data_IF_376017038065
#
_entry.id   IF_376017038065
#
_cell.length_a   1.000
_cell.length_b   1.000
_cell.length_c   1.000
_cell.angle_alpha   90.00
_cell.angle_beta   90.00
_cell.angle_gamma   90.00
#
_symmetry.space_group_name_H-M   'P 1'
#
loop_
_entity.id
_entity.type
_entity.pdbx_description
1 polymer ?
#
# COMPACT_ATOMS: atom_id res chain seq x y z
N UNK A 1 98.45 -3.83 42.88
CA UNK A 1 96.93 -3.96 43.34
C UNK A 1 96.32 -3.07 42.79
N UNK A 2 94.84 -2.69 43.23
CA UNK A 2 94.32 -1.42 42.67
C UNK A 2 93.04 -1.36 44.02
N UNK A 3 91.97 -0.26 44.48
CA UNK A 3 91.42 0.41 43.31
C UNK A 3 91.87 2.06 43.96
N UNK A 4 90.81 2.76 43.43
CA UNK A 4 89.28 3.52 43.46
C UNK A 4 89.45 4.49 42.50
N UNK A 5 88.32 4.97 41.97
CA UNK A 5 88.28 5.86 40.17
C UNK A 5 86.85 6.24 40.89
N UNK A 6 86.12 7.62 40.38
CA UNK A 6 86.65 8.89 39.57
C UNK A 6 86.00 9.90 39.01
N UNK A 7 84.97 10.74 39.51
CA UNK A 7 84.33 12.30 39.03
C UNK A 7 83.44 11.38 36.90
N UNK A 8 82.99 12.32 36.60
CA UNK A 8 81.94 13.62 37.40
C UNK A 8 80.02 13.46 36.63
N UNK A 9 79.55 14.07 36.68
CA UNK A 9 79.47 15.65 36.86
C UNK A 9 79.05 16.50 35.91
N UNK A 10 77.51 16.74 35.07
CA UNK A 10 77.53 17.84 34.34
C UNK A 10 76.29 18.93 34.36
N UNK A 11 76.94 19.84 34.30
CA UNK A 11 76.15 21.42 33.96
C UNK A 11 74.83 21.84 34.11
N UNK A 12 74.91 23.03 34.50
CA UNK A 12 73.24 24.04 34.10
C UNK A 12 73.55 25.48 34.13
N UNK A 13 73.07 26.25 33.16
CA UNK A 13 73.05 27.68 33.06
C UNK A 13 71.80 28.03 32.53
N UNK A 14 70.97 29.32 31.98
CA UNK A 14 71.10 30.27 33.10
C UNK A 14 70.29 31.42 32.35
N UNK A 15 69.73 32.30 32.95
CA UNK A 15 68.24 33.40 32.70
C UNK A 15 68.71 34.73 32.45
N UNK A 16 67.76 35.49 31.73
CA UNK A 16 67.99 37.04 31.50
C UNK A 16 68.83 37.37 30.39
N UNK A 17 68.67 38.73 29.40
CA UNK A 17 67.11 39.82 30.23
C UNK A 17 66.08 40.38 29.14
N UNK A 18 64.88 40.94 29.60
CA UNK A 18 64.39 41.83 28.47
C UNK A 18 64.56 42.22 27.37
N UNK A 19 63.71 42.01 26.81
CA UNK A 19 63.51 43.56 25.48
C UNK A 19 61.64 43.72 25.77
N UNK A 20 61.51 44.65 25.20
CA UNK A 20 60.04 45.60 25.47
C UNK A 20 59.14 45.62 24.21
N UNK A 21 57.67 45.25 24.29
CA UNK A 21 56.48 45.76 23.86
C UNK A 21 56.65 46.49 22.17
N UNK A 22 56.12 45.54 21.41
CA UNK A 22 55.39 45.22 20.34
C UNK A 22 53.88 44.60 20.54
N UNK A 23 52.89 45.39 20.39
CA UNK A 23 51.45 45.11 20.31
C UNK A 23 50.73 45.08 19.09
N UNK A 24 51.42 44.94 18.02
CA UNK A 24 50.51 45.02 16.72
C UNK A 24 51.81 44.29 15.77
N UNK A 25 51.57 43.30 15.91
CA UNK A 25 51.64 41.97 14.80
C UNK A 25 50.52 41.03 15.29
N UNK A 26 49.14 41.32 14.48
CA UNK A 26 47.87 40.75 14.40
C UNK A 26 48.28 39.16 13.87
N UNK A 27 47.99 38.14 14.19
CA UNK A 27 48.53 36.86 13.55
C UNK A 27 47.18 36.93 12.24
N UNK A 28 47.94 37.36 11.07
CA UNK A 28 46.88 37.16 9.51
C UNK A 28 46.14 35.53 9.95
N UNK A 29 44.82 35.62 10.08
CA UNK A 29 44.27 34.66 9.98
C UNK A 29 43.94 34.19 8.52
N UNK A 30 44.62 32.87 8.38
CA UNK A 30 45.34 32.47 7.02
C UNK A 30 43.76 31.77 7.16
N UNK A 31 42.51 32.47 6.37
CA UNK A 31 41.02 31.63 5.83
C UNK A 31 41.21 30.26 5.65
N UNK A 32 41.35 29.65 6.07
CA UNK A 32 40.69 28.52 4.96
C UNK A 32 39.46 28.42 4.64
N UNK A 33 38.80 28.95 3.53
CA UNK A 33 37.57 28.74 3.16
C UNK A 33 36.93 28.16 3.07
N UNK A 34 36.07 27.38 3.91
CA UNK A 34 35.73 26.16 3.97
C UNK A 34 35.58 25.71 2.69
N UNK A 35 36.14 23.94 2.60
CA UNK A 35 36.38 23.48 1.18
C UNK A 35 35.19 22.69 1.58
N UNK A 36 34.04 22.85 0.56
CA UNK A 36 33.12 22.19 -0.04
C UNK A 36 33.42 20.42 -0.03
N UNK A 37 32.52 20.00 1.08
CA UNK A 37 32.46 18.09 0.51
C UNK A 37 33.03 17.80 -0.89
N UNK A 38 33.52 16.64 -1.05
CA UNK A 38 33.63 16.21 -2.23
C UNK A 38 32.04 15.91 -2.90
N UNK A 39 31.89 16.12 -4.16
CA UNK A 39 30.47 15.83 -4.50
C UNK A 39 30.33 14.77 -4.64
N UNK A 40 28.87 14.16 -4.13
CA UNK A 40 28.82 12.97 -3.79
C UNK A 40 28.81 12.34 -4.85
N UNK A 41 28.96 10.81 -5.69
CA UNK A 41 28.90 10.01 -6.63
C UNK A 41 27.67 10.05 -7.07
N UNK A 42 27.87 11.10 -8.71
CA UNK A 42 26.51 11.02 -9.51
C UNK A 42 25.51 10.23 -9.56
N UNK A 43 24.23 9.97 -8.69
CA UNK A 43 23.58 8.69 -8.68
C UNK A 43 23.41 8.59 -10.38
N UNK A 44 23.40 7.19 -10.76
CA UNK A 44 22.46 7.46 -12.17
C UNK A 44 21.46 7.82 -11.97
N UNK A 45 20.93 8.99 -12.77
CA UNK A 45 20.08 8.99 -13.29
C UNK A 45 19.36 8.20 -14.41
N UNK A 46 17.94 7.74 -13.96
CA UNK A 46 17.45 7.44 -14.65
C UNK A 46 16.95 7.75 -15.93
N UNK A 47 17.66 7.60 -17.40
CA UNK A 47 16.94 8.32 -18.54
C UNK A 47 15.87 8.73 -18.79
N UNK A 48 15.51 9.90 -19.57
CA UNK A 48 13.60 10.51 -19.20
C UNK A 48 12.99 9.22 -19.57
N UNK A 49 12.02 9.08 -18.79
CA UNK A 49 11.06 7.68 -19.30
C UNK A 49 10.45 7.69 -20.57
N UNK A 50 10.77 8.09 -21.68
CA UNK A 50 10.03 7.94 -22.60
C UNK A 50 9.15 6.47 -23.16
N UNK A 51 8.56 6.07 -22.56
CA UNK A 51 8.05 4.52 -22.49
C UNK A 51 7.50 5.04 -24.03
N UNK A 52 7.96 3.79 -25.12
CA UNK A 52 7.63 3.87 -26.25
C UNK A 52 7.28 2.11 -26.50
N UNK A 53 5.91 1.84 -26.41
CA UNK A 53 5.27 0.94 -26.69
C UNK A 53 6.36 -0.10 -27.77
N UNK A 54 6.56 -1.14 -27.50
CA UNK A 54 7.15 -2.37 -28.05
C UNK A 54 6.23 -3.50 -27.95
N UNK A 55 5.64 -3.69 -29.60
CA UNK A 55 5.22 -4.68 -29.66
C UNK A 55 5.45 -6.46 -29.42
N UNK A 56 5.19 -7.19 -28.58
CA UNK A 56 5.10 -8.97 -28.58
C UNK A 56 4.08 -9.26 -28.82
N UNK A 57 4.15 -10.85 -28.69
CA UNK A 57 3.62 -11.98 -28.90
C UNK A 57 2.03 -11.78 -28.17
N UNK A 58 1.05 -11.38 -28.65
CA UNK A 58 -0.34 -11.38 -28.11
C UNK A 58 -1.25 -9.77 -28.64
N UNK A 59 -0.46 -8.98 -28.86
CA UNK A 59 -0.55 -8.07 -29.55
C UNK A 59 -2.19 -7.90 -30.39
N UNK A 60 -2.66 -7.07 -30.48
CA UNK A 60 -3.64 -6.97 -32.01
C UNK A 60 -3.34 -5.85 -32.26
N UNK A 61 -3.18 -5.63 -34.14
CA UNK A 61 -2.95 -4.63 -34.76
C UNK A 61 -3.85 -4.72 -35.92
N UNK A 62 -4.30 -3.73 -36.03
CA UNK A 62 -4.83 -3.12 -37.15
C UNK A 62 -4.04 -2.22 -38.54
N UNK A 63 -3.76 -3.04 -39.93
CA UNK A 63 -2.91 -2.39 -40.85
C UNK A 63 -4.10 -2.16 -41.96
N UNK A 64 -3.40 -1.16 -42.95
CA UNK A 64 -4.17 -0.84 -44.23
C UNK A 64 -3.05 -0.79 -45.29
N UNK A 65 -3.25 -0.33 -46.12
CA UNK A 65 -2.12 0.65 -47.05
C UNK A 65 -3.20 1.66 -48.03
N UNK A 66 -2.58 2.68 -47.72
CA UNK A 66 -4.08 3.65 -48.54
C UNK A 66 -4.19 3.91 -49.92
N UNK A 67 -5.48 3.47 -50.27
CA UNK A 67 -6.83 3.22 -51.18
C UNK A 67 -6.15 1.94 -51.78
N UNK A 68 -5.75 1.16 -51.35
CA UNK A 68 -5.54 -0.19 -51.67
C UNK A 68 -6.41 -1.39 -51.04
N UNK A 69 -7.68 -1.72 -52.05
CA UNK A 69 -8.90 -3.09 -51.10
C UNK A 69 -7.82 -4.30 -51.11
N UNK A 70 -7.97 -4.87 -49.97
CA UNK A 70 -7.69 -7.00 -50.12
C UNK A 70 -6.09 -6.45 -49.30
N UNK A 71 -5.31 -5.41 -48.97
CA UNK A 71 -4.72 -5.21 -48.13
C UNK A 71 -4.86 -4.09 -46.98
N UNK A 72 -5.89 -4.84 -46.41
CA UNK A 72 -6.16 -4.05 -45.14
C UNK A 72 -6.05 -5.78 -44.41
N UNK A 73 -5.97 -5.62 -43.34
CA UNK A 73 -5.98 -6.65 -41.48
C UNK A 73 -5.78 -6.68 -40.76
N UNK A 74 -6.82 -7.52 -39.60
CA UNK A 74 -6.74 -7.92 -38.79
C UNK A 74 -5.70 -8.59 -38.24
N UNK A 75 -4.31 -8.35 -37.74
CA UNK A 75 -3.34 -9.43 -37.33
C UNK A 75 -2.95 -9.49 -36.11
N UNK A 76 -2.77 -10.58 -35.34
CA UNK A 76 -2.08 -10.65 -34.22
C UNK A 76 -1.14 -11.34 -33.98
N UNK A 77 -0.37 -10.62 -32.87
CA UNK A 77 1.24 -11.03 -33.06
C UNK A 77 1.56 -12.31 -32.41
N UNK A 78 1.73 -13.25 -33.21
CA UNK A 78 2.29 -14.92 -33.31
C UNK A 78 3.05 -14.84 -31.99
N UNK A 79 2.92 -16.19 -31.48
CA UNK A 79 4.46 -16.29 -30.39
C UNK A 79 5.52 -16.71 -30.55
N UNK A 80 5.94 -16.51 -31.87
CA UNK A 80 7.14 -15.97 -32.44
C UNK A 80 7.49 -14.82 -32.74
N UNK A 81 6.38 -14.00 -32.80
CA UNK A 81 6.93 -12.73 -32.58
C UNK A 81 6.26 -11.97 -34.52
N UNK A 82 6.14 -12.82 -35.07
CA UNK A 82 5.31 -12.17 -36.06
C UNK A 82 4.04 -12.02 -36.17
N UNK A 83 3.66 -11.45 -37.64
CA UNK A 83 2.19 -11.15 -38.09
C UNK A 83 2.92 -11.56 -39.20
N UNK A 84 1.33 -11.97 -40.30
CA UNK A 84 1.00 -12.56 -40.87
C UNK A 84 0.40 -11.42 -42.58
N UNK A 85 0.76 -10.81 -42.86
CA UNK A 85 -0.13 -10.04 -43.66
C UNK A 85 -0.11 -10.33 -45.52
N UNK A 86 -1.42 -9.55 -45.53
CA UNK A 86 -2.02 -9.81 -47.28
C UNK A 86 -0.66 -9.86 -47.94
N UNK A 87 -0.48 -11.27 -49.25
CA UNK A 87 0.01 -11.17 -50.46
C UNK A 87 1.69 -10.56 -49.85
N UNK A 88 2.46 -9.63 -48.32
CA UNK A 88 3.18 -9.81 -48.00
C UNK A 88 3.98 -11.46 -47.25
N UNK A 89 2.91 -11.96 -46.52
CA UNK A 89 3.43 -12.93 -45.84
C UNK A 89 3.86 -13.00 -44.22
N UNK A 90 4.69 -13.58 -43.40
CA UNK A 90 5.18 -13.14 -42.52
C UNK A 90 6.09 -12.72 -42.32
N UNK A 91 5.67 -11.49 -41.40
CA UNK A 91 6.78 -10.49 -40.96
C UNK A 91 7.36 -10.35 -39.36
N UNK A 92 8.94 -10.20 -39.32
CA UNK A 92 8.25 -9.65 -37.57
C UNK A 92 8.69 -8.85 -36.73
N UNK A 93 8.06 -8.63 -36.12
CA UNK A 93 7.57 -7.50 -35.41
C UNK A 93 7.76 -7.30 -33.97
N UNK A 94 8.58 -8.50 -33.40
CA UNK A 94 8.74 -8.31 -31.79
C UNK A 94 10.22 -7.26 -31.53
N UNK A 95 9.44 -6.67 -30.41
CA UNK A 95 10.51 -5.91 -29.40
C UNK A 95 10.08 -4.64 -30.55
N UNK A 96 9.53 -4.45 -31.82
CA UNK A 96 9.91 -3.52 -32.46
C UNK A 96 8.62 -2.36 -31.76
N UNK A 97 9.24 -1.06 -32.10
CA UNK A 97 7.91 0.32 -31.85
C UNK A 97 6.91 0.43 -33.00
N UNK A 98 5.93 0.92 -33.19
CA UNK A 98 4.68 0.85 -33.74
C UNK A 98 5.25 1.42 -35.08
N UNK A 99 5.81 2.44 -35.18
CA UNK A 99 6.76 3.09 -35.99
C UNK A 99 7.76 1.92 -36.67
N UNK A 100 8.82 1.76 -36.08
CA UNK A 100 9.99 0.55 -36.84
C UNK A 100 8.66 -0.81 -37.52
N UNK A 101 7.68 -1.43 -36.96
CA UNK A 101 7.04 -2.15 -37.82
C UNK A 101 6.56 -1.56 -39.05
N UNK A 102 5.51 -0.07 -38.50
CA UNK A 102 4.98 0.62 -39.64
C UNK A 102 6.58 0.51 -41.05
N UNK A 103 7.91 1.12 -40.58
CA UNK A 103 8.74 1.03 -41.63
C UNK A 103 9.52 0.01 -42.02
N UNK A 104 8.70 -1.63 -40.98
CA UNK A 104 10.02 -2.53 -41.87
C UNK A 104 8.42 -3.46 -42.97
N UNK A 105 7.07 -2.89 -42.95
CA UNK A 105 6.46 -3.45 -43.32
C UNK A 105 5.83 -2.94 -44.88
N UNK A 106 6.42 -1.32 -44.97
CA UNK A 106 6.21 -0.40 -45.94
C UNK A 106 7.13 -0.59 -46.84
N UNK A 107 8.67 -1.72 -46.04
CA UNK A 107 9.69 -2.15 -46.99
C UNK A 107 9.42 -3.23 -47.41
N UNK A 108 8.49 -4.32 -47.05
CA UNK A 108 8.05 -5.25 -47.37
C UNK A 108 7.27 -5.29 -48.81
N UNK A 109 6.54 -4.11 -48.27
CA UNK A 109 5.62 -3.91 -49.40
C UNK A 109 5.80 -3.41 -50.33
N UNK A 110 7.17 -2.73 -50.14
CA UNK A 110 7.64 -1.85 -51.75
C UNK A 110 7.76 -2.51 -53.21
N UNK A 111 8.12 -4.33 -52.43
CA UNK A 111 8.56 -4.93 -53.68
C UNK A 111 7.59 -5.53 -54.24
N UNK A 112 5.73 -5.13 -54.58
CA UNK A 112 4.58 -5.24 -55.05
C UNK A 112 3.89 -3.68 -55.35
N UNK A 113 4.28 -2.72 -54.43
CA UNK A 113 3.65 -1.42 -54.58
C UNK A 113 4.65 -0.41 -54.94
N UNK A 114 4.10 0.47 -55.92
CA UNK A 114 4.88 1.56 -55.72
C UNK A 114 4.94 2.70 -54.78
N UNK A 115 5.69 2.99 -53.67
CA UNK A 115 5.64 3.85 -53.21
C UNK A 115 4.54 3.63 -51.97
N UNK A 116 4.18 2.49 -51.20
CA UNK A 116 2.86 2.11 -50.06
C UNK A 116 2.79 3.77 -49.07
N UNK A 117 1.90 3.67 -48.76
CA UNK A 117 1.77 4.48 -47.25
C UNK A 117 0.36 3.67 -46.74
N UNK A 118 1.71 2.73 -45.50
CA UNK A 118 0.94 1.98 -44.31
C UNK A 118 0.84 2.80 -43.35
N UNK A 119 -0.60 2.52 -42.58
CA UNK A 119 -1.03 2.76 -41.47
C UNK A 119 -0.90 1.18 -40.98
N UNK A 120 -0.58 1.38 -39.61
CA UNK A 120 -0.50 0.38 -38.32
C UNK A 120 -0.66 1.41 -37.15
N UNK A 121 -2.30 0.51 -36.62
CA UNK A 121 -2.40 1.03 -35.28
C UNK A 121 -2.70 -0.67 -34.18
N UNK A 122 -2.72 -0.07 -33.00
CA UNK A 122 -2.74 -0.70 -32.24
C UNK A 122 -4.23 -0.75 -31.87
N UNK A 123 -4.80 -2.03 -31.78
CA UNK A 123 -6.54 -2.22 -31.41
C UNK A 123 -6.76 -2.78 -29.82
N UNK A 124 -5.74 -3.73 -29.52
CA UNK A 124 -6.08 -4.52 -28.65
C UNK A 124 -4.25 -4.10 -27.85
N UNK A 125 -3.77 -4.34 -26.86
CA UNK A 125 -2.76 -4.33 -26.22
C UNK A 125 -2.87 -5.56 -25.21
N UNK A 126 -1.97 -6.85 -24.77
CA UNK A 126 -2.04 -7.90 -24.06
C UNK A 126 -1.92 -7.09 -22.70
N UNK A 127 -2.81 -7.76 -21.83
CA UNK A 127 -2.97 -7.61 -20.77
C UNK A 127 -1.60 -7.83 -20.45
N UNK A 128 -0.70 -6.87 -18.85
CA UNK A 128 0.70 -6.90 -18.26
C UNK A 128 0.58 -7.92 -17.33
N UNK A 129 1.59 -9.24 -17.32
CA UNK A 129 1.36 -9.96 -16.22
C UNK A 129 2.73 -9.75 -15.78
N UNK A 130 2.61 -10.11 -14.42
CA UNK A 130 3.34 -9.65 -13.58
C UNK A 130 3.86 -10.82 -12.42
N UNK A 131 4.57 -11.53 -12.06
CA UNK A 131 4.84 -12.50 -10.65
C UNK A 131 5.40 -11.55 -9.20
N UNK A 132 4.92 -11.69 -8.27
CA UNK A 132 5.51 -11.14 -7.00
C UNK A 132 5.47 -11.95 -6.63
N UNK A 133 6.97 -12.03 -5.77
CA UNK A 133 7.09 -13.20 -4.83
C UNK A 133 8.17 -12.30 -3.50
N UNK A 134 8.26 -13.45 -2.47
CA UNK A 134 8.41 -12.86 -1.38
C UNK A 134 7.84 -12.31 -0.11
N UNK A 135 8.21 -11.11 0.52
CA UNK A 135 7.88 -10.80 1.77
C UNK A 135 6.41 -10.06 1.37
N UNK A 136 5.31 -10.16 0.77
CA UNK A 136 4.33 -9.28 0.12
C UNK A 136 2.46 -10.62 0.94
N UNK A 137 1.80 -9.26 1.08
CA UNK A 137 0.77 -9.83 1.88
C UNK A 137 -0.42 -11.24 0.78
N UNK A 138 0.09 -11.49 -0.67
CA UNK A 138 -0.29 -12.27 -1.57
C UNK A 138 0.90 -12.58 -2.96
N UNK A 139 1.77 -13.37 -2.38
CA UNK A 139 2.77 -13.95 -3.67
C UNK A 139 1.57 -14.45 -4.46
N UNK A 140 2.14 -14.57 -6.10
CA UNK A 140 1.48 -15.06 -6.89
C UNK A 140 1.54 -14.21 -8.41
N UNK A 141 1.21 -14.52 -9.57
CA UNK A 141 1.20 -13.99 -10.43
C UNK A 141 -0.46 -13.06 -10.77
N UNK A 142 0.13 -11.68 -11.34
CA UNK A 142 -0.77 -10.48 -11.31
C UNK A 142 -0.88 -10.32 -13.04
N UNK A 143 -2.31 -10.71 -13.46
CA UNK A 143 -2.67 -9.55 -14.60
C UNK A 143 -2.74 -8.23 -14.03
N UNK A 144 -2.63 -7.38 -14.65
CA UNK A 144 -3.12 -5.84 -15.30
C UNK A 144 -3.43 -5.44 -16.06
N UNK A 145 -5.00 -5.00 -16.30
CA UNK A 145 -5.82 -4.59 -17.26
C UNK A 145 -4.53 -3.26 -17.91
N UNK A 146 -3.98 -3.06 -19.09
CA UNK A 146 -3.88 -1.62 -19.56
C UNK A 146 -4.84 -0.84 -20.47
N UNK A 147 -5.21 0.08 -19.72
CA UNK A 147 -6.25 0.67 -20.98
C UNK A 147 -5.44 2.10 -21.62
N UNK A 148 -5.50 1.49 -23.19
CA UNK A 148 -4.68 2.46 -23.75
C UNK A 148 -5.84 4.16 -23.83
N UNK A 149 -6.12 4.48 -22.71
CA UNK A 149 -6.96 5.49 -22.93
C UNK A 149 -6.82 7.08 -21.34
N UNK A 150 -5.77 6.52 -20.57
CA UNK A 150 -5.17 7.08 -19.91
C UNK A 150 -4.43 7.80 -20.39
N UNK A 151 -4.60 9.40 -21.12
CA UNK A 151 -3.22 9.80 -21.49
C UNK A 151 -2.12 10.04 -20.20
N UNK A 152 -0.97 10.33 -20.68
CA UNK A 152 0.03 10.37 -19.25
C UNK A 152 -0.23 12.27 -19.34
N UNK A 153 -1.54 12.79 -18.28
CA UNK A 153 -1.79 13.52 -18.39
C UNK A 153 -0.64 13.82 -17.28
N UNK A 154 -0.16 15.42 -17.32
CA UNK A 154 0.71 16.27 -17.14
C UNK A 154 -0.38 16.91 -15.80
N UNK A 155 -0.85 16.45 -14.96
CA UNK A 155 -1.45 17.17 -13.53
C UNK A 155 -1.06 17.49 -13.08
N UNK A 156 -0.51 18.90 -13.85
CA UNK A 156 0.17 20.03 -13.09
C UNK A 156 0.05 20.58 -11.42
N UNK A 157 -1.07 19.42 -10.94
CA UNK A 157 -1.34 19.84 -9.72
C UNK A 157 -1.20 18.47 -8.67
N UNK A 158 -0.19 18.46 -7.87
CA UNK A 158 0.23 17.35 -6.89
C UNK A 158 -0.17 17.24 -5.87
N UNK A 159 -1.86 16.95 -5.89
CA UNK A 159 -3.00 17.06 -4.83
C UNK A 159 -4.03 15.47 -4.85
N UNK A 160 -3.53 14.59 -6.48
CA UNK A 160 -4.20 13.79 -6.55
C UNK A 160 -2.97 12.20 -6.97
N UNK A 161 -2.51 11.59 -5.81
CA UNK A 161 -1.81 10.15 -6.05
C UNK A 161 -3.06 9.05 -6.06
N UNK A 162 -4.00 9.35 -6.30
CA UNK A 162 -5.14 8.20 -6.72
C UNK A 162 -4.35 7.19 -8.02
N UNK A 163 -5.03 5.97 -7.49
CA UNK A 163 -4.72 4.76 -8.36
C UNK A 163 -5.65 4.68 -8.93
N UNK A 164 -6.21 5.59 -9.73
CA UNK A 164 -7.20 5.59 -11.06
C UNK A 164 -7.17 6.06 -11.84
N UNK A 165 -5.84 6.32 -12.52
CA UNK A 165 -5.34 7.32 -13.38
C UNK A 165 -4.96 6.47 -14.78
N UNK A 166 -5.54 5.11 -15.60
CA UNK A 166 -5.59 4.96 -16.77
C UNK A 166 -4.02 4.58 -17.41
N UNK A 167 -3.37 4.46 -16.93
CA UNK A 167 -1.60 4.58 -17.19
C UNK A 167 -1.85 3.16 -17.38
N UNK A 168 -0.24 3.26 -17.89
CA UNK A 168 1.11 2.17 -18.12
C UNK A 168 0.93 1.33 -16.29
N UNK A 169 1.00 0.21 -16.15
CA UNK A 169 0.67 -0.18 -14.39
C UNK A 169 2.51 0.25 -14.19
N UNK A 170 2.84 0.67 -12.97
CA UNK A 170 4.01 0.72 -12.31
C UNK A 170 4.16 -0.50 -11.14
N UNK A 171 5.00 -0.14 -10.93
CA UNK A 171 6.13 -1.13 -9.38
C UNK A 171 4.41 -0.98 -8.20
N UNK A 172 4.28 0.24 -7.95
CA UNK A 172 3.28 0.62 -7.00
C UNK A 172 2.21 -0.11 -6.82
N UNK A 173 1.49 -0.13 -8.41
CA UNK A 173 0.11 -0.57 -8.53
C UNK A 173 0.26 -2.36 -8.48
N UNK A 174 1.26 -2.89 -8.64
CA UNK A 174 1.26 -4.30 -8.28
C UNK A 174 2.01 -4.99 -7.29
N UNK A 175 2.61 -3.84 -6.40
CA UNK A 175 2.39 -4.70 -5.20
C UNK A 175 1.36 -3.65 -3.95
N UNK A 176 0.34 -2.79 -4.45
CA UNK A 176 -0.73 -2.49 -4.07
C UNK A 176 -1.91 -3.70 -4.55
N UNK A 177 -1.87 -4.33 -5.69
CA UNK A 177 -2.51 -5.72 -6.34
C UNK A 177 -2.35 -6.48 -5.30
N UNK A 178 -0.73 -7.27 -5.20
CA UNK A 178 -0.61 -8.19 -4.30
C UNK A 178 -1.41 -7.86 -2.18
N UNK A 179 -1.31 -6.61 -2.13
CA UNK A 179 -1.95 -6.29 -0.76
C UNK A 179 -1.51 -5.70 -0.26
N UNK A 180 0.38 -5.23 -0.73
CA UNK A 180 1.21 -4.60 0.39
C UNK A 180 2.44 -5.91 0.45
N UNK A 181 3.48 -4.91 1.00
CA UNK A 181 4.52 -5.75 1.56
C UNK A 181 4.00 -6.22 3.25
N UNK A 182 4.83 -7.57 3.44
CA UNK A 182 4.43 -8.29 4.94
C UNK A 182 5.15 -7.52 5.93
N UNK A 183 4.74 -7.29 7.22
CA UNK A 183 5.47 -6.53 8.28
C UNK A 183 6.56 -7.56 8.17
N UNK A 184 6.85 -8.52 7.83
CA UNK A 184 8.65 -8.68 7.90
C UNK A 184 9.14 -8.60 6.50
N UNK A 185 8.59 -8.01 5.59
CA UNK A 185 9.35 -7.60 4.33
C UNK A 185 10.28 -6.43 4.59
N UNK A 186 11.37 -5.79 3.53
CA UNK A 186 12.54 -5.48 3.43
C UNK A 186 11.81 -4.26 2.33
N UNK A 187 11.29 -3.05 2.83
CA UNK A 187 11.20 -1.53 1.87
C UNK A 187 12.37 -1.27 1.60
N UNK A 188 13.85 -1.18 2.18
CA UNK A 188 15.38 -1.17 1.27
C UNK A 188 15.90 -1.73 0.65
N UNK A 189 15.06 -3.13 0.06
CA UNK A 189 15.07 -3.95 -1.24
C UNK A 189 14.08 -4.73 -1.93
N UNK A 190 13.85 -3.89 -2.15
CA UNK A 190 12.53 -4.22 -3.20
C UNK A 190 13.36 -4.23 -4.83
N UNK A 191 13.10 -5.96 -5.31
CA UNK A 191 13.71 -6.08 -6.60
C UNK A 191 13.17 -6.40 -7.62
N UNK A 192 13.10 -5.57 -8.88
CA UNK A 192 12.87 -5.51 -9.94
C UNK A 192 13.81 -6.55 -11.10
N UNK A 193 13.04 -7.52 -10.94
CA UNK A 193 13.64 -8.65 -12.50
C UNK A 193 12.74 -8.37 -13.60
N UNK A 194 13.21 -7.82 -14.77
CA UNK A 194 13.02 -7.72 -15.96
C UNK A 194 13.72 -8.37 -16.92
N UNK A 195 13.06 -9.78 -17.81
CA UNK A 195 12.96 -10.74 -18.51
C UNK A 195 13.79 -9.52 -19.88
N UNK A 196 14.81 -10.35 -20.73
CA UNK A 196 15.17 -10.12 -22.00
C UNK A 196 14.35 -9.66 -22.58
N UNK A 197 14.31 -8.14 -23.72
CA UNK A 197 13.36 -8.42 -24.77
C UNK A 197 13.88 -9.72 -25.69
N UNK A 198 14.62 -9.99 -25.65
CA UNK A 198 15.23 -11.48 -26.65
C UNK A 198 14.68 -12.43 -25.87
N UNK A 199 13.93 -13.39 -26.58
CA UNK A 199 14.30 -14.98 -25.81
C UNK A 199 15.70 -15.40 -25.64
N UNK A 200 15.65 -15.82 -24.52
CA UNK A 200 16.94 -16.25 -24.15
C UNK A 200 17.96 -15.47 -23.58
N UNK A 201 17.93 -14.26 -23.58
CA UNK A 201 18.89 -12.76 -22.73
C UNK A 201 18.64 -13.08 -21.61
N UNK A 202 19.76 -12.37 -20.87
CA UNK A 202 20.03 -12.02 -19.66
C UNK A 202 18.77 -11.47 -19.16
N UNK A 203 18.37 -11.57 -17.65
CA UNK A 203 17.40 -11.08 -17.26
C UNK A 203 18.21 -9.66 -16.22
N UNK A 204 17.64 -8.69 -16.57
CA UNK A 204 17.80 -7.11 -15.80
C UNK A 204 17.33 -7.50 -14.02
N UNK A 205 18.24 -7.01 -13.62
CA UNK A 205 18.06 -7.00 -11.75
C UNK A 205 17.76 -5.21 -11.72
N UNK A 206 16.91 -4.90 -10.73
CA UNK A 206 17.00 -2.95 -10.45
C UNK A 206 16.45 -3.37 -8.80
N UNK A 207 17.52 -3.12 -8.21
CA UNK A 207 16.67 -2.76 -6.74
C UNK A 207 16.62 -1.50 -6.54
N UNK A 208 15.60 -1.47 -5.50
CA UNK A 208 14.92 -0.12 -5.11
C UNK A 208 15.01 0.51 -3.45
N UNK A 209 15.17 0.92 -2.88
CA UNK A 209 14.83 1.58 -1.70
C UNK A 209 14.00 2.65 -1.25
N UNK A 210 12.89 2.10 -0.78
CA UNK A 210 11.71 2.79 -0.31
C UNK A 210 11.58 3.60 0.86
N UNK A 211 12.55 2.83 1.40
CA UNK A 211 12.78 2.83 3.08
C UNK A 211 13.42 4.57 3.54
N UNK A 212 14.03 4.86 2.59
CA UNK A 212 14.73 6.53 3.30
C UNK A 212 13.15 7.02 2.28
N UNK A 213 12.74 7.03 1.28
CA UNK A 213 11.71 8.08 1.48
C UNK A 213 10.99 7.92 2.47
N UNK A 214 10.33 7.08 3.08
CA UNK A 214 9.87 7.17 4.03
C UNK A 214 9.89 7.58 5.57
N UNK A 215 11.16 8.04 5.65
CA UNK A 215 11.87 8.10 6.78
C UNK A 215 12.84 9.65 6.41
N UNK A 216 13.45 9.90 5.28
CA UNK A 216 14.26 11.50 5.04
C UNK A 216 13.46 12.25 3.85
N UNK A 217 12.13 12.07 3.63
CA UNK A 217 11.41 12.18 2.15
C UNK A 217 12.08 12.18 1.36
N UNK A 218 11.58 12.54 0.45
CA UNK A 218 11.64 12.99 -1.16
C UNK A 218 10.99 11.86 -2.29
N UNK A 219 11.71 11.98 -3.29
CA UNK A 219 11.35 11.05 -4.41
C UNK A 219 11.76 9.62 -4.54
N UNK A 220 10.65 8.75 -4.33
CA UNK A 220 11.04 7.21 -4.86
C UNK A 220 10.92 6.86 -6.79
N UNK A 221 11.77 6.57 -7.47
CA UNK A 221 11.54 6.01 -8.57
C UNK A 221 10.37 4.65 -8.25
N UNK A 222 9.23 5.18 -9.15
CA UNK A 222 7.93 4.26 -9.51
C UNK A 222 8.24 4.03 -11.10
N UNK A 223 8.94 2.46 -10.90
CA UNK A 223 8.95 2.21 -12.52
C UNK A 223 7.78 1.55 -13.14
N UNK A 224 7.48 1.84 -14.25
CA UNK A 224 6.63 1.32 -15.15
C UNK A 224 7.12 -0.56 -15.62
N UNK A 225 5.91 -1.38 -15.46
CA UNK A 225 5.99 -2.27 -14.85
C UNK A 225 5.88 -3.24 -16.70
N UNK A 226 6.64 -4.43 -16.89
CA UNK A 226 5.89 -4.89 -17.90
C UNK A 226 5.70 -6.08 -18.17
N UNK A 227 5.09 -6.68 -19.10
CA UNK A 227 4.47 -8.41 -19.16
C UNK A 227 5.94 -9.06 -19.46
N UNK A 228 5.45 -9.81 -18.17
CA UNK A 228 6.79 -10.89 -17.87
C UNK A 228 8.28 -10.24 -16.75
N UNK A 229 7.65 -9.19 -16.14
CA UNK A 229 8.30 -8.83 -15.61
C UNK A 229 8.38 -9.55 -14.02
N UNK A 230 9.14 -9.61 -12.55
CA UNK A 230 8.95 -9.97 -11.77
C UNK A 230 9.46 -8.96 -10.59
N UNK A 231 8.69 -8.94 -9.69
CA UNK A 231 9.12 -8.36 -8.34
C UNK A 231 9.19 -9.49 -7.19
N UNK A 232 10.29 -9.19 -6.69
CA UNK A 232 10.59 -9.72 -5.90
C UNK A 232 11.10 -9.06 -3.96
N UNK A 233 10.79 -9.27 -3.34
CA UNK A 233 10.37 -8.77 -1.92
C UNK A 233 11.25 -9.38 -0.92
N UNK A 234 12.52 -8.74 -0.33
CA UNK A 234 13.36 -9.75 0.52
C UNK A 234 12.43 -9.28 1.86
N UNK A 235 13.24 -10.19 2.85
CA UNK A 235 12.67 -10.27 4.08
C UNK A 235 14.03 -9.82 4.77
N UNK A 236 13.32 -8.34 5.77
CA UNK A 236 14.38 -7.68 6.32
C UNK A 236 15.11 -8.46 7.45
N UNK A 237 16.38 -8.25 7.46
CA UNK A 237 17.38 -8.73 8.16
C UNK A 237 17.47 -8.47 9.95
N UNK A 238 16.58 -7.50 10.35
CA UNK A 238 16.76 -6.71 11.47
C UNK A 238 15.78 -5.98 11.54
N UNK A 239 14.56 -6.85 12.87
CA UNK A 239 13.66 -6.50 13.11
C UNK A 239 14.10 -4.81 13.36
N UNK A 240 14.05 -4.01 12.53
CA UNK A 240 13.94 -2.09 12.95
C UNK A 240 12.77 -2.29 14.18
N UNK A 241 12.65 -0.92 14.70
CA UNK A 241 11.94 -1.33 16.06
C UNK A 241 10.89 -0.85 16.01
N UNK A 242 9.98 -1.82 16.56
CA UNK A 242 8.54 -1.85 16.45
C UNK A 242 7.63 -0.89 16.68
N UNK A 243 7.87 0.43 16.79
CA UNK A 243 7.33 1.56 16.79
C UNK A 243 7.09 2.85 15.26
N UNK A 244 7.50 2.32 14.47
CA UNK A 244 7.28 3.22 13.03
C UNK A 244 6.84 1.93 12.89
N UNK A 245 6.50 0.90 12.97
CA UNK A 245 6.11 0.01 12.39
C UNK A 245 4.76 -0.40 12.38
N UNK A 246 3.73 0.07 12.63
CA UNK A 246 2.48 -0.13 12.75
C UNK A 246 1.26 0.44 11.35
N UNK A 247 1.55 1.36 11.26
CA UNK A 247 0.84 2.92 10.37
C UNK A 247 0.62 3.68 9.90
N UNK A 248 2.12 4.23 9.66
CA UNK A 248 2.61 5.51 8.97
C UNK A 248 2.19 5.46 7.30
N UNK A 249 2.47 4.31 6.86
CA UNK A 249 2.32 4.58 4.98
C UNK A 249 1.72 2.65 4.20
N UNK A 250 1.06 2.79 4.99
CA UNK A 250 -0.30 1.86 4.92
C UNK A 250 -0.42 1.74 2.83
N UNK A 251 0.13 2.62 2.45
CA UNK A 251 0.08 3.09 0.49
C UNK A 251 0.04 1.92 -0.12
N UNK A 252 -0.07 0.29 0.17
CA UNK A 252 -0.23 -0.25 -0.76
C UNK A 252 -1.38 -1.26 -0.04
N UNK A 253 -2.04 -0.61 0.97
CA UNK A 253 -3.40 -1.34 0.67
C UNK A 253 -4.62 -0.21 -0.30
N UNK A 254 -5.45 -1.38 -0.47
CA UNK A 254 -6.30 -0.65 -1.58
C UNK A 254 -6.94 0.63 -1.12
N UNK A 255 -7.22 1.64 -2.27
CA UNK A 255 -7.97 2.83 -1.79
C UNK A 255 -9.23 3.10 -1.27
N UNK A 256 -10.29 1.76 -1.37
CA UNK A 256 -10.96 1.41 -0.50
C UNK A 256 -10.90 0.13 0.65
N UNK A 257 -11.11 0.03 1.74
CA UNK A 257 -11.39 -1.40 2.16
C UNK A 257 -12.61 -2.00 2.43
N UNK A 258 -13.28 -3.37 2.36
CA UNK A 258 -14.52 -3.49 3.28
C UNK A 258 -14.35 -3.95 4.62
N UNK A 259 -15.23 -3.31 5.47
CA UNK A 259 -15.18 -3.71 6.94
C UNK A 259 -17.39 -4.04 7.32
N UNK A 260 -17.06 -4.66 8.04
CA UNK A 260 -18.37 -5.17 8.48
C UNK A 260 -18.61 -4.41 9.60
N UNK A 261 -20.00 -3.71 10.05
CA UNK A 261 -20.24 -2.78 10.94
C UNK A 261 -21.63 -3.35 11.57
N UNK A 262 -22.21 -4.33 13.08
CA UNK A 262 -22.89 -4.75 13.09
C UNK A 262 -23.35 -4.06 14.55
N UNK A 263 -24.18 -4.54 15.41
CA UNK A 263 -24.98 -3.97 16.74
C UNK A 263 -25.94 -2.75 16.23
N UNK A 264 -25.56 -1.67 17.35
CA UNK A 264 -26.26 -0.42 17.49
C UNK A 264 -25.97 0.39 17.00
N UNK A 265 -25.80 0.68 15.75
CA UNK A 265 -25.10 1.80 14.59
C UNK A 265 -26.68 2.04 13.77
N UNK A 266 -27.09 3.45 13.30
CA UNK A 266 -27.99 3.60 12.46
C UNK A 266 -28.05 2.43 11.05
N UNK A 267 -26.76 2.25 10.41
CA UNK A 267 -27.02 1.44 9.20
C UNK A 267 -26.24 0.47 9.12
N UNK A 268 -26.24 -0.68 10.09
CA UNK A 268 -25.70 -2.00 9.99
C UNK A 268 -25.50 -2.61 8.43
N UNK A 269 -24.49 -3.07 8.17
CA UNK A 269 -23.86 -3.95 7.24
C UNK A 269 -22.55 -3.84 6.73
N UNK A 270 -22.29 -4.11 5.42
CA UNK A 270 -20.80 -3.66 5.09
C UNK A 270 -20.77 -1.94 4.95
N UNK A 271 -19.71 -1.40 4.77
CA UNK A 271 -19.41 -0.20 5.06
C UNK A 271 -17.67 -0.18 4.91
N UNK A 272 -17.88 0.65 3.24
CA UNK A 272 -16.41 1.36 2.57
C UNK A 272 -15.92 2.61 3.34
N UNK A 273 -14.35 2.16 3.21
CA UNK A 273 -14.20 3.01 3.87
C UNK A 273 -12.16 3.18 3.37
N UNK A 274 -11.98 4.35 3.95
CA UNK A 274 -10.04 4.04 3.10
C UNK A 274 -9.60 3.48 3.98
N UNK A 275 -8.21 3.17 3.05
CA UNK A 275 -7.16 2.43 3.64
C UNK A 275 -6.67 3.19 4.76
N UNK A 276 -5.99 2.63 5.96
CA UNK A 276 -6.10 3.35 6.85
C UNK A 276 -6.75 4.04 7.78
N UNK A 277 -8.42 3.99 7.28
CA UNK A 277 -9.18 4.72 8.07
C UNK A 277 -9.96 4.47 9.63
N UNK A 278 -9.81 5.22 10.80
CA UNK A 278 -9.79 4.55 11.49
C UNK A 278 -11.44 4.14 12.44
N UNK A 279 -11.49 3.21 13.41
CA UNK A 279 -12.65 2.49 13.64
C UNK A 279 -13.79 3.71 13.88
N UNK A 280 -13.19 4.80 14.44
CA UNK A 280 -14.76 6.08 14.68
C UNK A 280 -15.13 6.13 12.81
N UNK A 281 -14.21 6.16 11.67
CA UNK A 281 -14.71 7.00 10.92
C UNK A 281 -15.72 5.94 9.73
N UNK A 282 -15.34 4.08 10.08
CA UNK A 282 -16.48 3.39 9.96
C UNK A 282 -17.67 3.31 10.56
N UNK A 283 -17.56 3.77 11.85
CA UNK A 283 -19.07 3.80 12.72
C UNK A 283 -19.46 5.14 12.12
N UNK A 284 -19.34 6.20 12.07
CA UNK A 284 -19.56 7.50 11.17
C UNK A 284 -20.32 7.34 9.55
N UNK A 285 -19.74 6.39 9.08
CA UNK A 285 -20.12 5.83 7.94
C UNK A 285 -21.62 5.04 7.81
N UNK A 286 -21.60 4.03 8.86
CA UNK A 286 -22.66 3.70 9.22
C UNK A 286 -23.87 4.53 10.10
N UNK A 287 -23.49 5.92 9.93
CA UNK A 287 -24.61 6.67 9.78
C UNK A 287 -24.44 7.12 11.90
N UNK A 288 -23.26 6.66 12.23
CA UNK A 288 -22.87 6.30 13.72
C UNK A 288 -23.48 5.37 14.74
N UNK A 289 -23.33 5.69 15.95
CA UNK A 289 -24.05 5.07 17.22
C UNK A 289 -25.69 5.37 17.17
N UNK A 290 -26.59 4.26 17.66
CA UNK A 290 -27.97 5.02 18.24
C UNK A 290 -27.67 5.46 19.48
N UNK A 291 -29.09 6.07 19.81
CA UNK A 291 -29.30 6.21 21.22
C UNK A 291 -29.59 5.30 22.07
N UNK A 292 -29.30 3.82 21.54
CA UNK A 292 -29.15 2.49 22.51
C UNK A 292 -28.05 2.37 22.22
N UNK A 293 -26.75 2.45 21.52
CA UNK A 293 -25.26 1.76 21.62
C UNK A 293 -24.72 2.62 22.64
N UNK A 294 -23.38 1.34 22.86
CA UNK A 294 -22.68 1.65 23.85
C UNK A 294 -21.35 2.01 23.25
N UNK A 295 -21.37 3.87 23.22
CA UNK A 295 -20.03 4.54 23.77
C UNK A 295 -18.83 3.66 24.28
N UNK A 296 -19.13 3.40 25.59
CA UNK A 296 -18.09 2.41 26.26
C UNK A 296 -17.82 1.66 26.01
N UNK A 297 -18.32 0.22 24.80
CA UNK A 297 -17.74 -0.58 24.77
C UNK A 297 -18.29 -1.25 23.12
N UNK A 298 -17.15 -1.01 22.27
CA UNK A 298 -17.46 -1.24 20.88
C UNK A 298 -16.12 -2.77 21.04
N UNK A 299 -16.58 -3.32 19.89
CA UNK A 299 -15.55 -4.69 19.92
C UNK A 299 -15.16 -4.60 18.51
N UNK A 300 -13.86 -4.52 18.58
CA UNK A 300 -12.89 -4.99 17.02
C UNK A 300 -12.92 -6.60 16.96
N UNK A 301 -13.38 -7.31 16.52
CA UNK A 301 -13.29 -8.81 15.70
C UNK A 301 -12.07 -8.85 14.55
N UNK A 302 -10.62 -9.23 14.93
CA UNK A 302 -10.20 -9.43 13.84
C UNK A 302 -9.65 -10.65 13.53
N UNK A 303 -9.65 -11.52 12.24
CA UNK A 303 -9.21 -12.61 12.25
C UNK A 303 -7.91 -12.59 11.79
N UNK A 304 -6.94 -13.40 11.87
CA UNK A 304 -5.62 -13.66 11.57
C UNK A 304 -6.20 -14.89 9.92
N UNK A 305 -4.90 -15.15 9.10
CA UNK A 305 -4.82 -15.83 8.20
C UNK A 305 -4.98 -17.60 8.65
N UNK A 306 -4.72 -17.69 9.67
CA UNK A 306 -4.60 -19.02 10.59
C UNK A 306 -6.32 -19.07 10.73
N UNK A 307 -7.21 -18.53 10.38
CA UNK A 307 -8.50 -18.62 11.05
C UNK A 307 -9.02 -18.05 12.34
N UNK A 308 -8.01 -17.66 13.41
CA UNK A 308 -8.33 -17.50 14.65
C UNK A 308 -8.77 -16.02 14.86
N UNK A 309 -9.61 -15.88 15.24
CA UNK A 309 -10.30 -14.47 15.93
C UNK A 309 -10.07 -13.57 17.04
N UNK A 310 -9.02 -13.01 17.00
CA UNK A 310 -8.61 -11.76 17.98
C UNK A 310 -9.69 -10.90 18.78
N UNK A 311 -10.58 -10.69 19.29
CA UNK A 311 -11.20 -9.65 20.00
C UNK A 311 -11.16 -8.55 20.78
N UNK A 312 -10.71 -7.35 20.38
CA UNK A 312 -10.66 -5.86 21.12
C UNK A 312 -11.69 -5.11 21.46
N UNK A 313 -11.82 -5.33 22.84
CA UNK A 313 -12.78 -4.20 23.45
C UNK A 313 -12.25 -2.86 23.44
N UNK A 314 -13.00 -1.69 23.09
CA UNK A 314 -12.52 -0.52 22.74
C UNK A 314 -13.60 0.31 23.41
N UNK A 315 -13.07 1.66 23.48
CA UNK A 315 -14.13 2.85 24.06
C UNK A 315 -14.20 3.64 23.09
N UNK A 316 -15.37 3.66 22.05
CA UNK A 316 -16.08 4.45 21.17
C UNK A 316 -15.88 5.71 21.14
N UNK A 317 -15.01 6.77 20.72
CA UNK A 317 -15.27 8.51 21.54
C UNK A 317 -15.16 9.50 19.53
N UNK A 318 -16.11 10.07 19.71
CA UNK A 318 -16.08 10.53 18.24
C UNK A 318 -14.89 11.88 17.82
N UNK A 319 -14.50 12.36 19.01
CA UNK A 319 -13.51 13.22 18.85
C UNK A 319 -12.03 12.76 19.21
N UNK A 320 -12.11 11.49 19.32
CA UNK A 320 -10.55 10.91 19.41
C UNK A 320 -9.37 11.13 18.46
N UNK A 321 -8.67 11.67 18.90
CA UNK A 321 -7.64 11.42 17.55
C UNK A 321 -7.16 10.42 16.68
N UNK A 322 -6.94 11.31 15.57
CA UNK A 322 -6.12 9.55 14.60
C UNK A 322 -5.09 8.66 15.43
N UNK A 323 -5.17 7.84 15.21
CA UNK A 323 -4.00 6.55 15.97
C UNK A 323 -4.22 6.13 17.55
N UNK A 324 -4.92 6.88 18.09
CA UNK A 324 -5.20 6.61 19.84
C UNK A 324 -5.31 5.04 19.76
N UNK A 325 -4.72 4.58 20.75
CA UNK A 325 -5.03 3.03 21.55
C UNK A 325 -6.11 2.41 21.31
N UNK A 326 -7.35 3.77 21.63
CA UNK A 326 -8.83 3.64 21.78
C UNK A 326 -9.54 3.52 20.19
N UNK A 327 -8.71 4.00 18.99
CA UNK A 327 -9.27 4.77 17.77
C UNK A 327 -8.25 3.74 16.66
N UNK A 328 -7.99 2.37 16.61
CA UNK A 328 -6.95 1.86 15.92
C UNK A 328 -7.42 1.80 14.30
N UNK A 329 -6.48 1.84 13.46
CA UNK A 329 -6.58 1.69 11.97
C UNK A 329 -7.33 0.18 11.85
N UNK A 330 -8.27 0.33 10.94
CA UNK A 330 -8.84 -0.87 10.56
C UNK A 330 -7.93 -1.76 9.19
N UNK A 331 -8.72 -2.55 9.07
CA UNK A 331 -8.27 -3.71 7.47
C UNK A 331 -9.10 -4.22 7.00
N UNK A 332 -9.14 -4.63 5.78
CA UNK A 332 -10.52 -4.93 5.01
C UNK A 332 -10.35 -6.31 5.62
N UNK A 333 -11.69 -6.64 5.91
CA UNK A 333 -12.57 -7.94 6.53
C UNK A 333 -12.47 -8.06 8.29
N UNK A 334 -12.09 -6.68 8.92
CA UNK A 334 -12.66 -6.02 10.11
C UNK A 334 -13.78 -6.36 10.51
N UNK A 335 -14.45 -7.01 11.84
CA UNK A 335 -16.01 -6.86 12.11
C UNK A 335 -16.01 -5.82 13.36
N UNK A 336 -16.47 -4.55 13.39
CA UNK A 336 -16.90 -3.73 14.27
C UNK A 336 -18.52 -4.15 14.93
N UNK A 337 -18.72 -3.76 16.27
CA UNK A 337 -19.23 -4.52 17.17
C UNK A 337 -19.74 -3.23 18.00
N UNK A 338 -21.00 -2.69 17.81
CA UNK A 338 -21.29 -1.32 18.70
C UNK A 338 -22.44 -2.44 19.31
N UNK A 339 -22.18 -2.85 20.73
CA UNK A 339 -22.68 -3.37 21.67
C UNK A 339 -23.82 -2.39 22.38
N UNK A 340 -25.06 -2.62 23.01
CA UNK A 340 -26.63 -2.10 23.49
C UNK A 340 -25.55 -1.90 24.65
N UNK A 341 -26.16 -0.18 25.24
CA UNK A 341 -25.87 0.10 26.31
C UNK A 341 -26.62 -0.36 27.54
N UNK A 342 -25.80 -1.33 28.50
CA UNK A 342 -26.69 -1.71 29.44
C UNK A 342 -26.78 -0.70 30.55
N UNK A 343 -28.06 -0.71 30.48
CA UNK A 343 -28.54 0.35 31.63
C UNK A 343 -28.44 -0.53 33.12
N UNK A 344 -26.91 0.00 33.77
CA UNK A 344 -27.20 -0.13 35.36
C UNK A 344 -27.88 1.13 35.99
N UNK A 345 -29.10 1.16 35.81
CA UNK A 345 -29.80 2.31 36.71
C UNK A 345 -30.88 1.13 37.64
N UNK A 346 -30.85 1.63 38.70
CA UNK A 346 -31.94 0.58 39.28
C UNK A 346 -33.14 1.32 39.47
N UNK A 347 -33.56 1.68 38.40
CA UNK A 347 -35.00 2.20 38.16
C UNK A 347 -35.67 2.14 36.77
N UNK A 348 -36.53 1.26 37.20
CA UNK A 348 -37.42 1.11 36.01
C UNK A 348 -38.20 0.01 35.98
N UNK A 349 -38.60 -1.13 37.39
CA UNK A 349 -39.57 -2.10 37.55
C UNK A 349 -40.98 -1.27 38.28
N UNK A 350 -41.63 -0.62 38.03
CA UNK A 350 -42.91 0.27 38.03
C UNK A 350 -43.70 0.51 37.24
N UNK A 351 -43.84 0.03 36.43
CA UNK A 351 -44.75 -0.22 34.74
C UNK A 351 -45.79 -1.30 34.44
N UNK A 352 -45.07 -2.31 33.97
CA UNK A 352 -45.12 -3.60 33.81
C UNK A 352 -45.86 -4.26 34.43
N UNK A 353 -46.65 -4.02 35.70
CA UNK A 353 -46.71 -5.47 36.94
C UNK A 353 -48.23 -4.95 37.24
N UNK A 354 -49.26 -3.74 36.16
CA UNK A 354 -50.31 -3.68 36.86
C UNK A 354 -51.72 -3.97 35.78
N UNK A 355 -51.16 -5.42 35.47
CA UNK A 355 -52.16 -6.30 35.09
C UNK A 355 -53.35 -6.43 36.30
N UNK A 356 -54.49 -6.53 36.58
CA UNK A 356 -55.35 -6.38 37.17
C UNK A 356 -55.66 -8.14 37.82
N UNK A 357 -54.55 -8.49 39.03
CA UNK A 357 -54.96 -9.59 39.56
C UNK A 357 -56.48 -9.90 40.10
N UNK A 358 -57.33 -9.89 39.11
CA UNK A 358 -58.59 -10.79 39.60
C UNK A 358 -58.54 -12.02 40.40
N UNK A 359 -59.06 -11.26 42.06
CA UNK A 359 -59.20 -12.73 43.36
C UNK A 359 -60.04 -14.01 43.37
N UNK A 360 -58.96 -15.00 42.71
CA UNK A 360 -60.58 -16.31 42.83
C UNK A 360 -60.46 -17.04 44.41
N UNK A 361 -61.49 -16.18 45.02
CA UNK A 361 -62.23 -16.01 46.23
C UNK A 361 -62.69 -17.54 45.97
N UNK A 362 -62.19 -18.97 45.94
CA UNK A 362 -62.59 -19.92 46.46
C UNK A 362 -63.16 -20.09 48.18
N UNK A 363 -64.27 -19.87 48.10
CA UNK A 363 -64.95 -19.38 49.84
C UNK A 363 -64.52 -20.88 50.69
N UNK A 364 -64.24 -22.06 50.68
CA UNK A 364 -64.20 -23.58 50.88
C UNK A 364 -63.07 -23.18 52.21
N UNK A 365 -62.16 -22.54 51.54
CA UNK A 365 -60.58 -22.73 52.21
C UNK A 365 -60.18 -21.80 53.52
N UNK A 366 -60.81 -21.25 54.12
CA UNK A 366 -60.26 -19.98 55.31
C UNK A 366 -60.72 -20.53 56.75
N UNK A 367 -61.52 -21.69 56.33
CA UNK A 367 -62.15 -22.51 58.01
C UNK A 367 -60.97 -23.26 58.43
N UNK A 368 -59.95 -23.67 57.43
CA UNK A 368 -58.86 -24.64 58.02
C UNK A 368 -57.87 -24.31 58.68
N UNK A 369 -57.47 -22.83 58.59
CA UNK A 369 -56.16 -21.85 59.30
C UNK A 369 -56.49 -21.56 60.63
N UNK A 370 -57.61 -21.70 60.90
CA UNK A 370 -58.14 -21.34 62.52
C UNK A 370 -58.83 -21.94 63.42
N UNK A 371 -58.61 -22.73 63.86
CA UNK A 371 -59.02 -24.74 64.43
C UNK A 371 -60.07 -23.61 65.53
N UNK A 372 -61.42 -23.25 65.11
CA UNK A 372 -62.51 -22.87 65.53
C UNK A 372 -63.96 -23.71 65.29
N UNK A 373 -65.01 -24.11 66.55
CA UNK A 373 -66.20 -24.60 65.81
C UNK A 373 -66.97 -24.10 65.20
N UNK A 374 -67.48 -24.49 64.57
CA UNK A 374 -68.88 -23.95 63.33
C UNK A 374 -69.72 -23.47 64.93
N UNK A 375 -70.84 -22.56 65.04
CA UNK A 375 -71.89 -22.07 65.30
C UNK A 375 -72.85 -23.10 64.46
N UNK A 376 -74.05 -23.76 65.31
CA UNK A 376 -75.27 -24.73 64.86
C UNK A 376 -75.80 -23.57 63.87
N UNK A 377 -76.73 -24.09 63.10
CA UNK A 377 -77.51 -23.62 62.29
C UNK A 377 -79.12 -23.72 62.84
N UNK A 378 -79.70 -22.42 63.16
CA UNK A 378 -80.61 -22.49 63.84
C UNK A 378 -81.45 -21.28 62.71
N UNK A 379 -82.39 -21.84 62.21
CA UNK A 379 -83.32 -20.98 61.29
C UNK A 379 -84.89 -21.34 61.39
N UNK A 380 -85.55 -19.79 60.78
CA UNK A 380 -86.44 -20.13 60.70
C UNK A 380 -87.37 -18.85 59.73
#
# INVERSE_FOLDING_TARGET
MAVVLAVPGLLGVGLKAEERINWLKTPTASTRSPQAPPPLPSTPSLPPQTYRYRLAPGDRLVTSVFKIEGYEAQVQVLSDGTINLPRLGTVEVWGLTLEEARQRIKAGYSRFLRRPLVYLDLVQQRPVRVTVTGEVLRPGVFTLPVDSQGSIGISSDATSVGADGGGWPTMIDVIQKAGGISATGDLARLELLRPSPTPGGPTQSYVFNYLTVLKDGGFAPNPLIYDGDSIRVHKATSPVNVDLLTTAASNFAPAVINVQVVGEVFSPGMVQIGSNDPLSRAILASGGVTRRGSVKRVELIRMDREGRTTVKQLRYDPNALLSSANNPPLRNGDVVVVDRNTFTKVTDTMSDAMLPLEPIVDAASVYRLLGLPMPSNGGR
#
